data_IF_201653689083
#
_entry.id   IF_201653689083
#
_cell.length_a   1.000
_cell.length_b   1.000
_cell.length_c   1.000
_cell.angle_alpha   90.00
_cell.angle_beta   90.00
_cell.angle_gamma   90.00
#
_symmetry.space_group_name_H-M   'P 1'
#
loop_
_entity.id
_entity.type
_entity.pdbx_description
1 polymer ?
#
# COMPACT_ATOMS: atom_id res chain seq x y z
N UNK A 1 4.02 10.41 -14.17
CA UNK A 1 4.50 10.18 -13.10
C UNK A 1 3.40 10.42 -12.03
N UNK A 2 3.41 9.40 -10.95
CA UNK A 2 2.29 9.13 -10.26
C UNK A 2 2.36 9.79 -8.94
N UNK A 3 1.87 10.95 -8.60
CA UNK A 3 2.05 11.91 -7.38
C UNK A 3 1.78 11.42 -5.99
N UNK A 4 1.41 10.24 -5.71
CA UNK A 4 0.28 9.63 -4.66
C UNK A 4 1.12 8.32 -4.47
N UNK A 5 2.55 8.14 -3.93
CA UNK A 5 3.19 7.26 -3.38
C UNK A 5 2.84 6.78 -1.57
N UNK A 6 2.40 6.02 -1.84
CA UNK A 6 2.89 5.48 0.13
C UNK A 6 2.82 4.23 0.40
N UNK A 7 3.63 4.45 1.77
CA UNK A 7 4.22 3.80 2.14
C UNK A 7 2.96 2.73 2.79
N UNK A 8 3.08 1.08 3.06
CA UNK A 8 2.03 0.41 3.17
C UNK A 8 2.89 0.20 5.20
N UNK A 9 1.99 0.85 6.11
CA UNK A 9 1.94 0.50 7.49
C UNK A 9 1.48 -1.10 7.97
N UNK A 10 -0.07 -1.20 7.50
CA UNK A 10 -0.53 -2.46 8.01
C UNK A 10 -1.76 -2.71 7.62
N UNK A 11 -2.15 -3.64 7.50
CA UNK A 11 -3.52 -4.35 6.86
C UNK A 11 -4.72 -4.21 8.19
N UNK A 12 -5.80 -3.59 7.91
CA UNK A 12 -6.55 -3.35 8.87
C UNK A 12 -7.87 -3.85 8.55
N UNK A 13 -8.09 -4.59 7.36
CA UNK A 13 -9.27 -5.20 7.16
C UNK A 13 -9.10 -6.10 6.19
N UNK A 14 -10.06 -6.85 5.83
CA UNK A 14 -10.10 -8.04 4.52
C UNK A 14 -10.31 -7.10 3.47
N UNK A 15 -10.14 -5.89 3.14
CA UNK A 15 -10.15 -5.23 2.28
C UNK A 15 -9.43 -3.77 1.97
N UNK A 16 -9.07 -3.53 3.68
CA UNK A 16 -8.37 -2.03 3.55
C UNK A 16 -7.11 -2.41 4.24
N UNK A 17 -6.15 -1.07 3.77
CA UNK A 17 -4.78 -0.95 4.75
C UNK A 17 -4.54 0.21 4.71
N UNK A 18 -3.89 0.07 5.90
CA UNK A 18 -3.17 1.46 5.97
C UNK A 18 -1.49 2.17 5.69
N UNK A 19 -1.79 2.71 4.77
CA UNK A 19 -0.82 3.81 4.27
C UNK A 19 -0.11 5.17 4.54
N UNK A 20 1.04 5.23 4.51
CA UNK A 20 1.53 6.52 4.96
C UNK A 20 1.83 7.22 3.56
N UNK A 21 1.18 8.00 3.03
CA UNK A 21 1.64 8.84 2.14
C UNK A 21 2.54 10.18 2.01
N UNK A 22 3.42 9.48 1.36
CA UNK A 22 4.73 10.26 1.45
C UNK A 22 4.65 11.78 0.65
N UNK A 23 3.62 12.32 0.07
CA UNK A 23 3.57 13.26 -0.38
C UNK A 23 2.68 14.40 0.69
N UNK A 24 1.87 13.67 0.88
CA UNK A 24 0.85 14.64 1.74
C UNK A 24 1.15 14.15 3.18
N UNK A 25 2.30 13.77 3.35
CA UNK A 25 2.92 13.35 5.02
C UNK A 25 1.79 12.76 6.17
N UNK A 26 0.98 11.93 5.97
CA UNK A 26 -0.20 11.50 6.60
C UNK A 26 -0.71 10.37 6.01
N UNK A 27 -1.26 9.48 6.94
CA UNK A 27 -1.80 8.19 6.88
C UNK A 27 -3.46 8.37 6.38
N UNK A 28 -3.69 7.68 5.35
CA UNK A 28 -5.25 7.00 5.14
C UNK A 28 -5.30 5.87 4.75
N UNK A 29 -6.37 5.36 5.25
CA UNK A 29 -7.07 4.18 5.14
C UNK A 29 -7.51 4.24 3.37
N UNK A 30 -7.09 3.22 2.49
CA UNK A 30 -7.38 2.63 0.97
C UNK A 30 -8.15 1.56 1.09
N UNK A 31 -8.27 1.38 -0.49
CA UNK A 31 -9.26 0.15 -0.29
C UNK A 31 -8.07 -0.75 -1.63
N UNK A 32 -7.97 -2.02 -1.11
CA UNK A 32 -7.57 -2.68 -2.13
C UNK A 32 -8.19 -4.18 -2.38
N UNK A 33 -7.70 -5.05 -3.78
CA UNK A 33 -8.73 -6.21 -3.91
C UNK A 33 -7.61 -7.39 -2.91
N UNK A 34 -8.86 -8.43 -2.29
CA UNK A 34 -8.25 -9.18 -1.57
C UNK A 34 -7.41 -10.18 -2.00
N UNK A 35 -7.02 -10.62 -3.11
CA UNK A 35 -6.06 -11.04 -3.65
C UNK A 35 -4.34 -9.98 -3.36
N UNK A 36 -4.86 -8.88 -3.62
CA UNK A 36 -3.05 -8.04 -3.23
C UNK A 36 -3.05 -7.42 -2.10
N UNK A 37 -4.36 -7.67 -1.09
CA UNK A 37 -4.21 -7.73 0.31
C UNK A 37 -3.72 -8.83 0.87
N UNK A 38 -3.89 -10.25 0.11
CA UNK A 38 -3.21 -11.47 0.60
C UNK A 38 -1.62 -11.22 0.16
N UNK A 39 -1.41 -10.77 -0.94
CA UNK A 39 -0.06 -10.57 -1.53
C UNK A 39 0.67 -9.54 -0.40
N UNK A 40 0.26 -8.69 -0.14
CA UNK A 40 0.83 -7.60 1.22
C UNK A 40 0.87 -8.29 2.16
N UNK A 41 -0.06 -9.27 2.72
CA UNK A 41 -0.20 -9.68 3.66
C UNK A 41 1.34 -10.39 4.02
N UNK A 42 1.29 -12.08 2.92
CA UNK A 42 2.40 -12.75 2.36
C UNK A 42 3.83 -11.92 2.83
N UNK A 43 4.10 -10.66 2.05
CA UNK A 43 5.31 -9.60 1.77
C UNK A 43 5.52 -9.29 2.99
N UNK A 44 4.51 -8.71 4.28
CA UNK A 44 4.59 -7.98 5.40
C UNK A 44 5.31 -9.32 6.38
N UNK A 45 4.38 -10.12 5.98
CA UNK A 45 4.79 -11.88 7.42
C UNK A 45 6.10 -12.19 7.30
N UNK A 46 6.97 -12.36 5.84
CA UNK A 46 8.37 -13.07 5.20
C UNK A 46 9.24 -12.04 5.32
N UNK A 47 9.18 -10.96 5.88
CA UNK A 47 10.36 -9.94 5.94
C UNK A 47 10.87 -9.59 7.07
N UNK A 48 11.62 -9.49 7.21
CA UNK A 48 13.18 -8.95 9.04
C UNK A 48 12.99 -7.76 8.59
N UNK A 49 12.33 -6.96 9.14
CA UNK A 49 12.39 -5.75 9.73
C UNK A 49 12.66 -4.22 8.47
N UNK A 50 13.19 -4.51 7.48
CA UNK A 50 13.91 -3.19 6.99
C UNK A 50 13.35 -3.20 5.22
N UNK A 51 12.09 -4.19 4.92
CA UNK A 51 11.43 -3.98 3.55
C UNK A 51 10.39 -2.64 3.48
N UNK A 52 10.33 -1.55 3.62
CA UNK A 52 9.09 -0.80 2.81
C UNK A 52 8.60 -1.19 2.01
N UNK A 53 7.30 -1.04 1.99
CA UNK A 53 6.64 -1.64 0.90
C UNK A 53 5.94 -0.38 -0.24
N UNK A 54 6.33 0.15 -0.95
CA UNK A 54 5.76 1.43 -1.57
C UNK A 54 4.93 1.19 -2.83
N UNK A 55 3.82 1.68 -2.53
CA UNK A 55 2.80 1.58 -3.90
C UNK A 55 2.07 2.66 -4.13
N UNK A 56 1.18 2.68 -5.60
CA UNK A 56 0.78 4.30 -6.23
C UNK A 56 -1.12 4.05 -5.56
N UNK A 57 -1.12 4.87 -5.01
CA UNK A 57 -2.44 5.28 -4.47
C UNK A 57 -3.23 6.34 -5.09
N UNK A 58 -4.46 6.07 -5.49
CA UNK A 58 -5.76 6.22 -5.76
C UNK A 58 -6.15 7.35 -4.22
N UNK A 59 -5.68 8.92 -4.41
CA UNK A 59 -6.43 9.30 -3.14
C UNK A 59 -8.03 9.54 -3.19
N UNK A 60 -8.41 10.03 -4.50
CA UNK A 60 -9.84 10.47 -4.82
C UNK A 60 -10.81 9.54 -4.76
N UNK A 61 -9.99 7.99 -5.38
CA UNK A 61 -10.76 7.05 -4.96
C UNK A 61 -10.80 6.14 -3.50
N UNK A 62 -9.78 6.36 -2.64
CA UNK A 62 -9.22 5.53 -1.64
C UNK A 62 -8.98 4.04 -2.21
N UNK A 63 -8.08 3.96 -3.15
CA UNK A 63 -8.20 2.94 -3.41
C UNK A 63 -6.05 2.61 -4.00
N UNK A 64 -5.62 1.35 -3.89
CA UNK A 64 -4.47 1.10 -4.54
C UNK A 64 -4.35 1.27 -5.82
N UNK A 65 -3.46 1.35 -6.31
CA UNK A 65 -3.18 1.27 -7.98
C UNK A 65 -2.48 -0.02 -8.48
N UNK A 66 -3.13 -0.92 -7.86
CA UNK A 66 -2.58 -2.99 -8.56
C UNK A 66 -1.49 -2.85 -9.32
N UNK A 67 -2.03 -1.97 -10.73
CA UNK A 67 -0.84 -1.56 -12.24
C UNK A 67 0.97 -1.14 -11.50
N UNK A 68 0.90 -0.96 -10.55
CA UNK A 68 2.10 -0.25 -9.92
C UNK A 68 3.19 -1.48 -9.22
N UNK A 69 3.87 -2.25 -10.32
CA UNK A 69 5.33 -2.87 -10.41
C UNK A 69 6.64 -2.15 -10.07
N UNK A 70 6.92 -1.65 -8.72
CA UNK A 70 8.06 -1.26 -8.96
C UNK A 70 9.09 -1.90 -8.87
N UNK A 71 9.62 -2.53 -9.96
CA UNK A 71 10.66 -3.13 -10.20
C UNK A 71 11.75 -2.33 -9.95
N UNK A 72 12.67 -2.92 -8.09
CA UNK A 72 13.94 -2.34 -8.07
C UNK A 72 15.19 -3.14 -9.00
#
# INVERSE_FOLDING_TARGET
MFENLAMVNEIVGENEVSVYLLEEKRDIVVKANKNYIKLLSDELNQKEEDNTMILAVDIKNKSIIEDYNYEV
#
